data_IF_974124141349
#
_entry.id   IF_974124141349
#
_cell.length_a   1.000
_cell.length_b   1.000
_cell.length_c   1.000
_cell.angle_alpha   90.00
_cell.angle_beta   90.00
_cell.angle_gamma   90.00
#
_symmetry.space_group_name_H-M   'P 1'
#
loop_
_entity.id
_entity.type
_entity.pdbx_description
1 polymer ?
#
# COMPACT_ATOMS: atom_id res chain seq x y z
N UNK A 1 0.28 -21.82 -20.80
CA UNK A 1 -0.92 -21.58 -20.85
C UNK A 1 -1.33 -21.21 -19.25
N UNK A 2 -2.19 -20.32 -19.45
CA UNK A 2 -2.60 -19.67 -17.88
C UNK A 2 -3.57 -20.20 -17.39
N UNK A 3 -3.24 -21.00 -15.88
CA UNK A 3 -3.81 -22.24 -15.07
C UNK A 3 -4.28 -22.15 -13.72
N UNK A 4 -4.54 -22.55 -13.03
CA UNK A 4 -4.81 -22.62 -11.56
C UNK A 4 -5.66 -20.78 -10.86
N UNK A 5 -5.16 -20.61 -10.19
CA UNK A 5 -5.70 -19.66 -9.35
C UNK A 5 -5.80 -17.59 -10.36
N UNK A 6 -5.06 -17.66 -11.72
CA UNK A 6 -4.76 -17.05 -12.42
C UNK A 6 -6.04 -16.61 -13.61
N UNK A 7 -6.59 -17.93 -13.22
CA UNK A 7 -7.83 -18.23 -14.30
C UNK A 7 -8.92 -17.97 -13.77
N UNK A 8 -9.25 -18.34 -12.46
CA UNK A 8 -9.94 -18.06 -11.42
C UNK A 8 -10.24 -16.67 -11.40
N UNK A 9 -8.89 -15.49 -11.40
CA UNK A 9 -8.95 -14.31 -11.36
C UNK A 9 -9.69 -13.65 -12.06
N UNK A 10 -9.41 -13.96 -13.87
CA UNK A 10 -9.87 -13.65 -15.19
C UNK A 10 -11.24 -14.20 -15.03
N UNK A 11 -11.37 -14.92 -14.35
CA UNK A 11 -13.00 -15.26 -14.76
C UNK A 11 -14.14 -14.97 -13.60
N UNK A 12 -13.21 -14.09 -12.68
CA UNK A 12 -14.42 -13.12 -11.20
C UNK A 12 -14.10 -11.64 -11.88
N UNK A 13 -12.90 -10.92 -12.83
CA UNK A 13 -12.65 -9.84 -13.19
C UNK A 13 -13.89 -9.86 -14.16
N UNK A 14 -13.74 -10.71 -15.27
CA UNK A 14 -14.46 -10.89 -16.25
C UNK A 14 -16.51 -10.66 -15.85
N UNK A 15 -16.80 -11.16 -14.79
CA UNK A 15 -17.88 -10.79 -13.87
C UNK A 15 -17.76 -9.51 -13.18
N UNK A 16 -16.85 -9.03 -12.99
CA UNK A 16 -16.67 -7.52 -12.25
C UNK A 16 -17.18 -6.65 -13.67
N UNK A 17 -16.41 -6.74 -14.60
CA UNK A 17 -16.32 -6.13 -15.22
C UNK A 17 -18.06 -5.82 -16.46
N UNK A 18 -18.61 -5.89 -16.00
CA UNK A 18 -20.12 -6.63 -16.68
C UNK A 18 -21.00 -5.22 -16.03
N UNK A 19 -20.96 -4.72 -14.56
CA UNK A 19 -20.92 -3.99 -14.20
C UNK A 19 -19.96 -2.71 -13.63
N UNK A 20 -19.20 -2.58 -14.06
CA UNK A 20 -17.83 -1.67 -13.85
C UNK A 20 -18.47 -0.64 -14.12
N UNK A 21 -18.42 0.88 -13.90
CA UNK A 21 -18.44 2.19 -14.28
C UNK A 21 -16.92 2.53 -14.10
N UNK A 22 -16.54 3.10 -14.74
CA UNK A 22 -15.30 3.89 -15.21
C UNK A 22 -15.53 5.55 -14.42
N UNK A 23 -14.19 5.93 -13.60
CA UNK A 23 -14.30 6.51 -12.68
C UNK A 23 -13.96 8.00 -13.72
N UNK A 24 -14.17 9.41 -13.63
CA UNK A 24 -13.85 10.30 -13.88
C UNK A 24 -12.57 10.33 -14.41
N UNK A 25 -12.00 10.98 -15.32
CA UNK A 25 -10.66 11.05 -15.89
C UNK A 25 -10.01 11.85 -14.95
N UNK A 26 -8.46 11.83 -14.83
CA UNK A 26 -7.62 12.41 -14.16
C UNK A 26 -7.62 13.52 -13.89
N UNK A 27 -7.62 14.39 -15.18
CA UNK A 27 -7.80 15.12 -15.42
C UNK A 27 -8.83 16.35 -14.27
N UNK A 28 -10.67 15.74 -15.09
CA UNK A 28 -11.61 16.02 -14.19
C UNK A 28 -11.35 16.25 -12.77
N UNK A 29 -10.66 14.82 -12.01
CA UNK A 29 -11.07 14.17 -10.58
C UNK A 29 -9.98 15.33 -9.88
N UNK A 30 -8.61 15.64 -10.42
CA UNK A 30 -7.56 16.93 -9.90
C UNK A 30 -8.24 18.21 -9.72
N UNK A 31 -9.58 18.66 -11.30
CA UNK A 31 -9.89 20.16 -10.92
C UNK A 31 -10.76 20.06 -9.59
N UNK A 32 -11.52 18.92 -9.78
CA UNK A 32 -12.56 18.68 -8.51
C UNK A 32 -12.00 18.94 -7.23
N UNK A 33 -10.68 18.16 -7.29
CA UNK A 33 -10.20 17.61 -5.82
C UNK A 33 -9.23 19.00 -4.96
N UNK A 34 -8.97 19.57 -6.68
CA UNK A 34 -8.24 21.25 -6.29
C UNK A 34 -9.46 22.25 -5.87
N UNK A 35 -10.77 22.36 -5.96
CA UNK A 35 -11.71 23.24 -5.62
C UNK A 35 -12.22 22.66 -4.44
N UNK A 36 -12.01 21.48 -4.12
CA UNK A 36 -12.76 21.56 -2.28
C UNK A 36 -11.65 21.39 -1.34
N UNK A 37 -10.31 20.97 -1.63
CA UNK A 37 -9.05 21.13 -0.95
C UNK A 37 -9.38 19.52 0.21
N UNK A 38 -10.10 18.84 -0.49
CA UNK A 38 -9.99 17.71 0.28
C UNK A 38 -9.78 16.57 0.46
N UNK A 39 -8.54 15.97 -0.88
CA UNK A 39 -8.04 15.17 -1.07
C UNK A 39 -7.09 14.18 -0.37
N UNK A 40 -7.51 13.36 0.08
CA UNK A 40 -7.06 12.10 1.38
C UNK A 40 -6.08 10.99 -0.09
N UNK A 41 -4.80 11.14 0.59
CA UNK A 41 -3.94 10.01 0.07
C UNK A 41 -3.91 9.17 0.94
N UNK A 42 -4.14 7.58 0.78
CA UNK A 42 -3.46 6.37 2.12
C UNK A 42 -2.22 5.92 1.54
N UNK A 43 -1.30 5.76 2.59
CA UNK A 43 -0.25 5.27 2.23
C UNK A 43 -0.35 4.18 3.02
N UNK A 44 -0.06 2.48 3.00
CA UNK A 44 -0.10 1.80 3.32
C UNK A 44 0.66 0.44 3.31
N UNK A 45 0.84 -0.23 4.04
CA UNK A 45 1.80 -1.95 3.89
C UNK A 45 0.51 -2.99 2.63
N UNK A 46 1.18 -3.24 1.73
CA UNK A 46 0.62 -4.29 1.01
C UNK A 46 -0.23 -5.23 1.59
N UNK A 47 -0.64 -5.44 2.76
CA UNK A 47 -0.57 -6.97 3.62
C UNK A 47 -2.37 -6.97 3.33
N UNK A 48 -2.49 -8.79 3.54
CA UNK A 48 -3.61 -8.58 2.49
C UNK A 48 -4.85 -9.27 3.56
N UNK A 49 -4.80 -8.51 4.70
CA UNK A 49 -5.46 -8.53 5.88
C UNK A 49 -5.90 -6.85 6.19
N UNK A 50 -4.81 -6.18 5.38
CA UNK A 50 -4.71 -4.68 5.54
C UNK A 50 -6.01 -4.14 4.03
N UNK A 51 -6.92 -4.07 4.06
CA UNK A 51 -7.63 -3.46 3.02
C UNK A 51 -8.11 -2.32 3.42
N UNK A 52 -7.12 -0.88 2.93
CA UNK A 52 -7.67 0.56 3.40
C UNK A 52 -9.24 1.20 3.49
N UNK A 53 -9.74 0.69 2.04
CA UNK A 53 -11.40 0.75 1.88
C UNK A 53 -12.32 0.12 2.71
N UNK A 54 -11.88 -1.13 2.79
CA UNK A 54 -12.59 -1.79 3.99
C UNK A 54 -12.63 -0.97 5.27
N UNK A 55 -11.05 -1.22 5.62
CA UNK A 55 -11.01 -0.50 7.20
C UNK A 55 -11.15 1.10 7.54
N UNK A 56 -11.67 1.66 6.19
CA UNK A 56 -11.80 3.37 6.93
C UNK A 56 -12.64 3.67 6.19
N UNK A 57 -13.81 2.36 5.59
CA UNK A 57 -15.44 2.92 4.71
C UNK A 57 -15.25 3.90 3.68
N UNK A 58 -14.00 4.05 3.31
CA UNK A 58 -13.99 4.31 1.84
C UNK A 58 -14.70 3.61 0.79
N UNK A 59 -15.73 3.45 0.17
CA UNK A 59 -16.20 2.95 -0.74
C UNK A 59 -15.69 3.09 -2.51
N UNK A 60 -16.11 1.59 -2.67
CA UNK A 60 -16.36 1.27 -4.24
C UNK A 60 -15.35 -0.68 -4.51
N UNK A 61 -16.07 -1.35 -3.56
CA UNK A 61 -15.60 -3.10 -4.04
C UNK A 61 -14.48 -3.30 -4.66
N UNK A 62 -13.72 -3.75 -4.17
CA UNK A 62 -12.54 -4.97 -3.93
C UNK A 62 -11.49 -5.20 -2.90
N UNK A 63 -11.48 -6.22 -2.57
CA UNK A 63 -10.15 -6.73 -2.29
C UNK A 63 -8.44 -7.68 -2.72
N UNK A 64 -7.54 -7.35 -2.41
CA UNK A 64 -6.48 -7.71 -2.43
C UNK A 64 -4.99 -7.77 -1.73
N UNK A 65 -4.25 -8.75 -1.81
CA UNK A 65 -2.84 -8.91 -0.65
C UNK A 65 -1.27 -8.20 -1.74
N UNK A 66 0.22 -9.02 -1.26
CA UNK A 66 0.21 -9.45 0.60
C UNK A 66 1.36 -8.75 1.34
N UNK A 67 1.37 -9.41 2.32
CA UNK A 67 2.53 -9.25 3.29
C UNK A 67 2.96 -10.68 4.40
N UNK A 68 3.88 -11.25 4.27
CA UNK A 68 4.84 -11.93 5.32
C UNK A 68 6.56 -12.05 5.13
N UNK A 69 7.38 -10.60 4.79
CA UNK A 69 8.49 -10.75 4.44
C UNK A 69 9.55 -9.82 5.38
N UNK A 70 10.80 -10.18 5.73
CA UNK A 70 11.72 -9.49 6.26
C UNK A 70 13.00 -9.23 5.44
N UNK A 71 13.50 -8.24 5.20
CA UNK A 71 15.29 -8.07 4.17
C UNK A 71 16.11 -10.04 4.39
N UNK A 72 16.49 -10.48 5.58
CA UNK A 72 16.88 -11.46 5.58
C UNK A 72 16.45 -12.62 4.40
N UNK A 73 15.28 -12.61 4.62
CA UNK A 73 14.28 -13.67 4.19
C UNK A 73 13.87 -13.54 2.78
N UNK A 74 14.10 -12.12 2.11
CA UNK A 74 13.79 -11.76 0.73
C UNK A 74 14.91 -11.71 0.03
N UNK A 75 16.32 -11.59 0.73
CA UNK A 75 17.63 -11.51 0.25
C UNK A 75 17.81 -13.24 0.01
N UNK A 76 17.70 -14.21 1.35
CA UNK A 76 17.93 -15.56 0.78
C UNK A 76 16.88 -16.15 -0.40
N UNK A 77 16.10 -15.81 -0.43
CA UNK A 77 15.06 -16.44 -1.39
C UNK A 77 15.44 -16.04 -2.76
N UNK A 78 15.83 -14.42 -2.76
CA UNK A 78 16.75 -13.76 -3.88
C UNK A 78 17.69 -14.54 -4.55
N UNK A 79 18.79 -15.03 -3.52
CA UNK A 79 20.13 -15.72 -3.77
C UNK A 79 19.76 -16.66 -4.31
N UNK A 80 19.18 -17.81 -3.99
CA UNK A 80 18.05 -18.71 -4.70
C UNK A 80 18.18 -18.74 -5.62
N UNK A 81 17.13 -17.72 -5.96
CA UNK A 81 16.41 -17.43 -7.97
C UNK A 81 17.28 -17.29 -8.51
N UNK A 82 18.23 -16.08 -7.77
CA UNK A 82 19.10 -15.11 -9.03
C UNK A 82 20.38 -15.26 -8.54
N UNK A 83 21.31 -16.20 -8.25
CA UNK A 83 22.76 -16.03 -7.73
C UNK A 83 23.57 -15.34 -8.41
N UNK A 84 23.37 -14.69 -9.57
CA UNK A 84 24.44 -13.78 -10.57
C UNK A 84 24.36 -12.59 -9.89
N UNK A 85 23.00 -12.17 -9.26
CA UNK A 85 22.76 -10.94 -8.58
C UNK A 85 23.32 -10.43 -7.34
N UNK A 86 24.07 -11.51 -6.97
CA UNK A 86 24.11 -11.40 -5.34
C UNK A 86 24.73 -10.02 -4.61
N UNK A 87 25.20 -9.62 -5.59
CA UNK A 87 26.10 -8.12 -4.97
C UNK A 87 24.86 -7.12 -4.73
N UNK A 88 24.09 -7.13 -5.50
CA UNK A 88 22.89 -5.87 -5.53
C UNK A 88 21.78 -6.55 -4.58
N UNK A 89 21.83 -8.17 -4.49
CA UNK A 89 20.87 -8.20 -3.56
C UNK A 89 21.02 -7.91 -1.61
N UNK A 90 22.06 -8.35 -1.61
CA UNK A 90 23.14 -8.04 -0.55
C UNK A 90 22.92 -6.57 -0.33
N UNK A 91 23.13 -5.53 -1.22
CA UNK A 91 23.00 -4.29 -1.05
C UNK A 91 21.88 -3.36 -0.73
N UNK A 92 20.95 -3.74 -1.78
CA UNK A 92 19.57 -3.07 -1.93
C UNK A 92 18.46 -2.99 -0.16
N UNK A 93 18.57 -2.21 -0.17
CA UNK A 93 17.21 -2.34 0.95
C UNK A 93 15.85 -2.37 0.76
N UNK A 94 14.68 -3.67 1.63
CA UNK A 94 13.65 -3.38 0.62
C UNK A 94 12.51 -3.34 2.05
N UNK A 95 12.96 -2.30 2.75
CA UNK A 95 11.72 -1.75 3.87
C UNK A 95 11.31 -2.66 4.81
N UNK A 96 12.44 -3.02 5.20
CA UNK A 96 11.93 -3.90 6.58
C UNK A 96 12.29 -2.63 8.13
N UNK A 97 10.88 -2.58 8.69
CA UNK A 97 10.62 -2.08 9.71
C UNK A 97 11.33 -3.46 10.71
N UNK A 98 12.51 -2.15 11.50
CA UNK A 98 13.50 -3.16 12.81
C UNK A 98 13.34 -2.45 14.02
N UNK A 99 12.23 -1.69 13.97
CA UNK A 99 11.84 -0.89 15.51
C UNK A 99 10.11 -1.40 15.88
N UNK A 100 9.62 -0.29 16.17
CA UNK A 100 8.13 -0.92 16.41
C UNK A 100 7.31 -0.16 15.39
N UNK A 101 6.58 -0.50 15.05
CA UNK A 101 5.54 -0.01 14.09
C UNK A 101 4.78 1.54 14.17
N UNK A 102 4.53 2.21 15.49
CA UNK A 102 4.66 3.56 16.01
C UNK A 102 5.74 4.17 14.96
N UNK A 103 7.08 3.71 15.88
CA UNK A 103 8.49 4.33 15.42
C UNK A 103 8.52 4.09 13.48
N UNK A 104 8.43 3.40 12.82
CA UNK A 104 7.95 3.39 11.70
C UNK A 104 7.20 4.06 10.95
N UNK A 105 6.12 4.55 11.86
CA UNK A 105 5.07 5.46 10.96
C UNK A 105 5.64 6.45 11.57
N UNK A 106 6.24 7.69 12.51
CA UNK A 106 6.97 8.57 12.80
C UNK A 106 7.98 8.81 11.56
N UNK A 107 9.46 7.39 11.53
CA UNK A 107 10.49 7.72 10.70
C UNK A 107 9.73 8.17 9.51
N UNK A 108 8.64 7.66 9.07
CA UNK A 108 7.72 7.92 7.54
C UNK A 108 6.91 9.08 7.42
N UNK A 109 6.59 9.59 8.39
CA UNK A 109 5.92 10.76 8.44
C UNK A 109 6.42 11.97 8.69
N UNK A 110 8.19 12.00 9.18
CA UNK A 110 9.10 12.48 9.25
C UNK A 110 9.88 12.88 7.89
N UNK A 111 10.25 11.80 6.88
CA UNK A 111 10.28 11.45 5.79
C UNK A 111 9.46 12.72 4.75
N UNK A 112 8.10 12.39 4.85
CA UNK A 112 6.90 13.12 4.36
C UNK A 112 7.11 14.71 4.64
N UNK A 113 7.00 14.89 5.88
CA UNK A 113 7.36 16.15 6.46
C UNK A 113 8.34 17.21 5.95
N UNK A 114 9.88 16.78 5.41
CA UNK A 114 10.93 17.07 5.41
C UNK A 114 10.79 16.90 3.82
N UNK A 115 10.16 16.60 2.97
CA UNK A 115 9.77 16.43 1.66
C UNK A 115 9.45 17.80 1.22
N UNK A 116 10.40 18.30 -0.14
CA UNK A 116 10.08 19.50 -0.38
C UNK A 116 9.15 19.45 -1.87
N UNK A 117 8.45 18.22 -1.69
CA UNK A 117 7.16 17.74 -2.57
C UNK A 117 5.96 17.94 -2.34
N UNK A 118 6.18 18.08 -0.82
CA UNK A 118 4.51 17.69 0.38
C UNK A 118 4.17 19.32 0.61
N UNK A 119 3.13 20.11 0.24
CA UNK A 119 3.06 21.15 0.67
C UNK A 119 2.84 21.22 2.11
N UNK A 120 3.29 21.91 2.85
CA UNK A 120 3.13 22.05 4.49
C UNK A 120 2.17 22.31 4.76
N UNK A 121 0.97 22.98 4.09
CA UNK A 121 -0.53 22.47 4.23
C UNK A 121 -0.87 21.20 4.37
N UNK A 122 -0.29 20.07 4.01
CA UNK A 122 -0.72 19.34 3.72
C UNK A 122 -0.54 18.50 5.50
N UNK A 123 -2.24 18.15 5.78
CA UNK A 123 -2.52 17.24 6.98
C UNK A 123 -1.65 15.75 7.19
N UNK A 124 -1.15 15.59 7.76
CA UNK A 124 -0.52 13.98 7.41
C UNK A 124 -0.51 13.54 9.19
N UNK A 125 -0.92 12.27 9.42
CA UNK A 125 -1.53 11.72 9.93
C UNK A 125 -1.09 10.25 9.85
N UNK A 126 -0.19 9.57 11.46
CA UNK A 126 0.50 8.71 11.50
C UNK A 126 -0.77 7.25 11.71
N UNK A 127 -1.13 6.44 11.67
CA UNK A 127 -2.30 5.38 12.00
C UNK A 127 -1.47 4.17 12.39
N UNK A 128 -1.87 3.46 13.03
CA UNK A 128 -1.45 1.98 13.48
C UNK A 128 -2.85 1.27 13.01
N UNK A 129 -3.06 -0.13 12.67
CA UNK A 129 -4.13 -0.94 12.51
C UNK A 129 -3.74 -2.22 13.23
N UNK A 130 -4.35 -2.48 14.01
CA UNK A 130 -4.03 -4.02 14.63
C UNK A 130 -4.61 -5.25 14.32
N UNK A 131 -4.13 -6.18 13.51
CA UNK A 131 -4.56 -6.72 12.68
C UNK A 131 -5.79 -7.98 13.15
N UNK A 132 -5.05 -8.50 14.91
CA UNK A 132 -6.34 -9.61 15.27
C UNK A 132 -7.50 -8.54 15.83
N UNK A 133 -7.47 -7.37 16.00
CA UNK A 133 -8.37 -6.32 17.00
C UNK A 133 -9.25 -5.63 15.49
N UNK A 134 -8.88 -5.60 14.66
CA UNK A 134 -9.48 -4.55 13.66
C UNK A 134 -9.36 -3.16 13.27
N UNK A 135 -8.53 -2.77 15.01
CA UNK A 135 -9.09 -1.12 15.25
C UNK A 135 -7.89 -0.67 14.95
N UNK A 136 -8.26 0.40 14.36
CA UNK A 136 -7.22 1.77 13.94
C UNK A 136 -6.94 2.33 15.01
N UNK A 137 -5.65 3.07 15.60
CA UNK A 137 -5.22 4.25 16.78
C UNK A 137 -4.74 5.10 15.93
N UNK A 138 -4.48 6.22 15.90
CA UNK A 138 -3.52 7.41 16.04
C UNK A 138 -2.29 7.22 16.47
N UNK A 139 -1.15 7.23 15.72
CA UNK A 139 0.44 7.24 16.67
C UNK A 139 0.98 8.84 16.56
N UNK A 140 0.45 9.56 15.53
CA UNK A 140 0.80 10.90 15.68
C UNK A 140 -0.31 11.83 14.30
#
# INVERSE_FOLDING_TARGET
MVTGSVLEMLARNAKFAQAYTAPPGLMQMASQMKGTGAGVVVISCSDPRLNPYQILGIDQTLNCGLTHFHNEKIRSALLEIAPSDAEAIKTQGFGQITTSIEESVREDLALLRNSPWITNTTQLVGLKYEIESGKLSIVE
#
